data_IF_018350607816
#
_entry.id   IF_018350607816
#
_cell.length_a   1.000
_cell.length_b   1.000
_cell.length_c   1.000
_cell.angle_alpha   90.00
_cell.angle_beta   90.00
_cell.angle_gamma   90.00
#
_symmetry.space_group_name_H-M   'P 1'
#
loop_
_entity.id
_entity.type
_entity.pdbx_description
1 polymer ?
#
# COMPACT_ATOMS: atom_id res chain seq x y z
N UNK A 1 14.95 -31.23 15.32
CA UNK A 1 14.37 -32.25 15.77
C UNK A 1 14.59 -33.63 15.14
N UNK A 2 15.07 -33.59 13.31
CA UNK A 2 15.53 -34.71 12.79
C UNK A 2 16.59 -35.80 13.29
N UNK A 3 17.78 -34.82 13.91
CA UNK A 3 18.77 -35.73 14.21
C UNK A 3 18.99 -36.50 15.78
N UNK A 4 17.83 -36.21 16.35
CA UNK A 4 17.27 -36.66 17.70
C UNK A 4 16.65 -38.17 17.99
N UNK A 5 16.41 -38.93 16.42
CA UNK A 5 15.26 -40.45 16.43
C UNK A 5 15.78 -40.62 15.83
N UNK A 6 17.08 -40.09 14.21
CA UNK A 6 17.57 -40.91 13.55
C UNK A 6 19.03 -41.75 14.32
N UNK A 7 19.18 -43.24 14.63
CA UNK A 7 20.12 -43.68 14.48
C UNK A 7 21.04 -43.92 13.57
N UNK A 8 22.26 -43.31 12.87
CA UNK A 8 23.59 -43.41 12.44
C UNK A 8 23.75 -44.53 11.99
N UNK A 9 23.48 -44.46 10.60
CA UNK A 9 23.29 -46.35 9.93
C UNK A 9 24.80 -46.59 10.01
N UNK A 10 25.65 -45.73 9.81
CA UNK A 10 27.30 -45.90 10.07
C UNK A 10 27.45 -46.83 11.51
N UNK A 11 27.05 -46.00 12.18
CA UNK A 11 26.70 -46.67 13.86
C UNK A 11 26.31 -48.19 13.58
N UNK A 12 25.33 -48.89 13.20
CA UNK A 12 24.91 -49.62 13.08
C UNK A 12 25.74 -50.75 12.18
N UNK A 13 26.38 -49.89 10.84
CA UNK A 13 27.57 -50.60 10.03
C UNK A 13 28.39 -50.83 10.70
N UNK A 14 29.27 -49.91 11.70
CA UNK A 14 30.31 -50.43 12.16
C UNK A 14 30.09 -51.81 13.56
N UNK A 15 28.75 -51.81 13.95
CA UNK A 15 28.59 -52.96 14.75
C UNK A 15 28.80 -53.95 13.57
N UNK A 16 28.03 -54.03 12.48
CA UNK A 16 28.12 -55.55 12.00
C UNK A 16 29.67 -55.61 11.44
N UNK A 17 30.28 -54.85 11.14
CA UNK A 17 31.78 -55.15 10.87
C UNK A 17 32.14 -55.75 12.05
N UNK A 18 32.25 -55.26 12.71
CA UNK A 18 33.10 -55.67 13.97
C UNK A 18 32.43 -56.97 14.16
N UNK A 19 31.65 -57.42 14.44
CA UNK A 19 30.66 -59.25 14.63
C UNK A 19 31.62 -59.70 13.39
N UNK A 20 31.61 -59.57 12.00
CA UNK A 20 32.26 -59.67 10.86
C UNK A 20 33.79 -60.41 11.03
N UNK A 21 34.72 -58.99 11.65
CA UNK A 21 35.79 -59.26 12.03
C UNK A 21 35.95 -60.11 13.34
N UNK A 22 35.06 -60.06 14.27
CA UNK A 22 35.33 -61.55 15.42
C UNK A 22 34.99 -62.78 14.67
N UNK A 23 34.65 -62.83 13.71
CA UNK A 23 33.97 -64.21 12.95
C UNK A 23 35.46 -64.74 12.27
N UNK A 24 36.12 -63.40 11.61
CA UNK A 24 37.79 -63.84 11.23
C UNK A 24 38.38 -64.25 11.66
N UNK A 25 38.81 -63.78 13.10
CA UNK A 25 39.43 -64.19 13.92
C UNK A 25 39.50 -65.75 14.77
N UNK A 26 38.28 -65.45 14.50
CA UNK A 26 38.01 -67.06 15.18
C UNK A 26 38.25 -68.04 14.33
N UNK A 27 38.08 -67.57 12.79
CA UNK A 27 38.16 -68.67 12.02
C UNK A 27 39.97 -68.63 11.71
N UNK A 28 40.94 -67.94 12.16
CA UNK A 28 41.87 -68.04 11.95
C UNK A 28 42.62 -68.96 13.06
N UNK A 29 41.99 -68.91 14.28
CA UNK A 29 42.18 -69.41 15.44
C UNK A 29 42.06 -71.21 14.80
N UNK A 30 40.60 -71.49 14.50
CA UNK A 30 40.03 -72.89 13.92
C UNK A 30 41.25 -73.53 13.08
N UNK A 31 41.43 -72.60 12.04
CA UNK A 31 42.56 -72.86 10.64
C UNK A 31 44.08 -73.32 11.47
N UNK A 32 45.02 -72.17 12.37
CA UNK A 32 45.74 -72.53 12.76
C UNK A 32 45.99 -72.24 14.72
N UNK A 33 45.41 -73.43 15.16
CA UNK A 33 45.10 -73.33 16.56
C UNK A 33 46.46 -73.26 17.63
N UNK A 34 47.44 -72.39 17.16
CA UNK A 34 48.18 -71.79 17.92
C UNK A 34 48.81 -70.76 18.70
N UNK A 35 49.06 -70.95 19.94
CA UNK A 35 49.30 -69.98 21.09
C UNK A 35 49.09 -68.44 20.76
N UNK A 36 50.06 -68.46 20.07
CA UNK A 36 50.17 -66.86 19.13
C UNK A 36 48.45 -66.59 18.60
N UNK A 37 48.00 -67.07 17.76
CA UNK A 37 46.92 -66.93 17.42
C UNK A 37 45.19 -66.68 18.06
N UNK A 38 45.53 -67.62 19.54
CA UNK A 38 44.72 -67.69 20.14
C UNK A 38 44.48 -66.17 21.15
N UNK A 39 45.92 -65.93 21.84
CA UNK A 39 45.98 -64.82 22.23
C UNK A 39 45.69 -64.09 21.06
N UNK A 40 46.16 -63.54 19.91
CA UNK A 40 45.71 -61.98 19.15
C UNK A 40 44.64 -62.41 19.07
N UNK A 41 43.58 -63.35 18.92
CA UNK A 41 42.08 -63.21 19.07
C UNK A 41 41.44 -63.08 20.16
N UNK A 42 41.86 -63.20 21.19
CA UNK A 42 41.06 -63.06 22.53
C UNK A 42 41.44 -61.10 22.85
N UNK A 43 42.51 -60.79 22.62
CA UNK A 43 43.15 -59.43 22.70
C UNK A 43 41.99 -58.68 21.18
N UNK A 44 41.62 -59.20 20.19
CA UNK A 44 41.07 -58.48 19.46
C UNK A 44 39.72 -58.19 19.63
N UNK A 45 39.09 -59.63 20.40
CA UNK A 45 37.91 -60.10 20.87
C UNK A 45 37.29 -58.98 21.84
N UNK A 46 38.15 -58.84 22.77
CA UNK A 46 37.99 -57.87 23.82
C UNK A 46 37.71 -56.43 23.45
N UNK A 47 39.26 -55.85 22.31
CA UNK A 47 39.13 -54.60 21.75
C UNK A 47 37.05 -54.29 20.98
N UNK A 48 37.08 -55.23 19.84
CA UNK A 48 35.87 -55.29 19.58
C UNK A 48 34.45 -55.50 20.24
N UNK A 49 34.36 -56.07 21.33
CA UNK A 49 33.29 -56.17 22.48
C UNK A 49 33.27 -54.68 22.82
N UNK A 50 34.22 -54.66 23.41
CA UNK A 50 34.20 -52.33 23.94
C UNK A 50 33.43 -51.71 23.08
N UNK A 51 34.53 -51.24 21.84
CA UNK A 51 33.38 -50.95 20.29
C UNK A 51 32.03 -51.08 20.33
N UNK A 52 31.80 -52.32 20.57
CA UNK A 52 30.38 -52.73 20.13
C UNK A 52 29.71 -52.08 21.24
N UNK A 53 29.68 -52.39 22.58
CA UNK A 53 29.17 -51.69 23.94
C UNK A 53 28.92 -50.06 23.72
N UNK A 54 30.21 -49.28 23.29
CA UNK A 54 30.44 -47.99 23.14
C UNK A 54 29.26 -47.58 22.16
N UNK A 55 28.94 -48.27 20.74
CA UNK A 55 28.29 -48.06 20.08
C UNK A 55 26.65 -48.46 20.05
N UNK A 56 26.59 -49.83 20.95
CA UNK A 56 25.28 -49.85 21.65
C UNK A 56 24.77 -49.02 22.07
N UNK A 57 25.29 -48.21 23.18
CA UNK A 57 25.00 -47.21 24.38
C UNK A 57 24.76 -45.51 23.68
N UNK A 58 25.53 -45.53 22.12
CA UNK A 58 25.18 -44.42 21.64
C UNK A 58 23.93 -44.41 20.63
N UNK A 59 23.35 -45.56 20.62
CA UNK A 59 21.88 -46.05 19.63
C UNK A 59 20.70 -45.57 21.05
N UNK A 60 20.96 -46.34 22.43
CA UNK A 60 19.97 -46.56 23.44
C UNK A 60 19.60 -44.77 23.92
N UNK A 61 20.99 -44.25 24.25
CA UNK A 61 20.42 -42.58 24.60
C UNK A 61 19.68 -41.82 23.34
N UNK A 62 19.27 -42.74 22.32
CA UNK A 62 18.72 -41.84 21.48
C UNK A 62 16.85 -42.22 21.52
N UNK A 63 16.04 -41.33 21.54
CA UNK A 63 14.84 -41.83 21.58
C UNK A 63 13.99 -42.51 20.50
N UNK A 64 14.39 -43.71 20.79
CA UNK A 64 14.04 -44.97 19.96
C UNK A 64 12.35 -44.89 19.98
N UNK A 65 12.07 -45.33 18.68
CA UNK A 65 10.56 -46.14 18.53
C UNK A 65 10.45 -47.64 19.58
N UNK A 66 9.01 -48.03 20.08
CA UNK A 66 9.12 -48.81 20.92
C UNK A 66 9.16 -50.17 19.84
N UNK A 67 9.33 -50.10 18.83
CA UNK A 67 9.62 -51.20 17.93
C UNK A 67 10.98 -50.95 17.86
N UNK A 68 11.38 -50.17 17.49
CA UNK A 68 13.58 -50.53 17.65
C UNK A 68 14.41 -50.87 18.26
N UNK A 69 13.25 -50.40 20.07
CA UNK A 69 13.82 -50.78 21.60
C UNK A 69 13.55 -52.57 21.29
N UNK A 70 12.63 -52.67 20.80
CA UNK A 70 12.38 -54.14 20.92
C UNK A 70 13.74 -55.24 19.56
N UNK A 71 13.88 -54.59 18.58
CA UNK A 71 14.88 -55.13 18.21
C UNK A 71 16.30 -55.07 18.22
N UNK A 72 16.13 -53.68 19.22
CA UNK A 72 17.90 -53.80 19.61
C UNK A 72 17.99 -54.56 21.03
N UNK A 73 16.70 -54.65 21.70
CA UNK A 73 16.63 -55.95 23.14
C UNK A 73 16.76 -57.32 22.19
N UNK A 74 16.47 -57.67 21.13
CA UNK A 74 16.52 -59.03 20.61
C UNK A 74 18.02 -59.45 19.63
N UNK A 75 19.13 -57.80 19.25
CA UNK A 75 19.91 -57.94 18.62
C UNK A 75 21.34 -58.42 20.21
N UNK A 76 21.16 -57.27 21.30
CA UNK A 76 21.66 -57.39 22.32
C UNK A 76 21.20 -58.93 23.02
N UNK A 77 20.66 -59.72 23.07
CA UNK A 77 20.48 -61.24 23.48
C UNK A 77 21.06 -61.96 22.34
N UNK A 78 20.87 -61.93 21.05
CA UNK A 78 21.61 -62.37 20.38
C UNK A 78 23.29 -62.30 20.02
N UNK A 79 23.45 -60.88 20.46
CA UNK A 79 25.11 -60.70 20.25
C UNK A 79 26.06 -61.17 22.37
N UNK A 80 25.06 -61.47 23.41
CA UNK A 80 25.34 -61.93 24.15
C UNK A 80 25.38 -63.73 24.02
N UNK A 81 24.28 -64.07 23.39
CA UNK A 81 25.00 -65.96 22.95
C UNK A 81 26.01 -66.09 22.33
N UNK A 82 26.12 -64.88 21.19
CA UNK A 82 26.85 -64.98 19.96
C UNK A 82 28.23 -65.15 21.20
N UNK A 83 28.98 -64.06 21.90
CA UNK A 83 30.33 -63.97 22.58
C UNK A 83 29.72 -65.28 23.50
N UNK A 84 28.87 -65.57 24.09
CA UNK A 84 29.09 -67.24 24.68
C UNK A 84 29.57 -68.55 23.84
N UNK A 85 29.28 -68.26 23.07
CA UNK A 85 29.48 -69.60 22.01
C UNK A 85 30.71 -69.41 21.53
N UNK A 86 31.05 -68.10 21.61
CA UNK A 86 32.69 -68.28 20.85
C UNK A 86 33.58 -68.53 22.13
N UNK A 87 33.84 -68.01 23.28
CA UNK A 87 34.43 -68.26 24.67
C UNK A 87 34.35 -70.02 24.80
N UNK A 88 32.81 -70.28 24.21
CA UNK A 88 33.18 -71.66 24.55
C UNK A 88 34.01 -73.03 22.97
N UNK A 89 33.76 -72.04 21.98
CA UNK A 89 34.66 -72.41 20.67
C UNK A 89 36.31 -72.01 21.49
N UNK A 90 36.43 -70.96 21.95
CA UNK A 90 37.82 -71.14 21.92
C UNK A 90 38.49 -71.65 23.23
N UNK A 91 37.62 -72.17 24.32
CA UNK A 91 37.58 -73.10 25.21
C UNK A 91 37.85 -74.40 24.97
N UNK A 92 37.00 -75.24 24.25
CA UNK A 92 37.29 -76.29 23.07
C UNK A 92 38.85 -76.06 22.58
N UNK A 93 38.86 -75.37 21.51
CA UNK A 93 40.34 -75.32 20.90
C UNK A 93 41.66 -75.31 21.86
N UNK A 94 41.71 -74.43 22.67
CA UNK A 94 42.44 -74.31 23.94
C UNK A 94 42.64 -75.83 24.78
N UNK A 95 41.84 -76.53 24.48
CA UNK A 95 41.72 -78.12 25.24
C UNK A 95 41.76 -79.10 24.30
N UNK A 96 41.92 -78.54 23.16
CA UNK A 96 42.73 -79.47 22.20
C UNK A 96 41.47 -80.24 21.47
N UNK A 97 40.04 -80.12 21.52
CA UNK A 97 38.66 -80.65 21.00
C UNK A 97 38.21 -80.14 19.82
N UNK A 98 38.86 -80.15 18.93
CA UNK A 98 38.73 -79.12 17.69
C UNK A 98 37.34 -80.07 16.96
N UNK A 99 37.08 -80.93 17.59
CA UNK A 99 35.92 -81.80 16.76
C UNK A 99 34.35 -81.24 17.48
N UNK A 100 34.72 -80.88 18.61
CA UNK A 100 33.26 -80.16 19.58
C UNK A 100 33.45 -78.94 19.35
N UNK A 101 34.86 -78.18 18.99
CA UNK A 101 34.82 -76.94 18.37
C UNK A 101 34.63 -76.88 17.10
N UNK A 102 34.66 -77.35 16.13
CA UNK A 102 33.71 -77.07 15.00
C UNK A 102 32.36 -77.46 14.82
N UNK A 103 31.59 -77.99 16.21
CA UNK A 103 30.23 -78.14 16.26
C UNK A 103 29.97 -77.50 16.65
N UNK A 104 30.00 -76.75 17.83
CA UNK A 104 30.08 -75.19 18.37
C UNK A 104 29.84 -74.64 17.80
N UNK A 105 30.84 -74.03 16.86
CA UNK A 105 31.17 -73.23 15.96
C UNK A 105 29.66 -73.47 15.24
N UNK A 106 28.66 -74.07 14.87
CA UNK A 106 27.54 -73.57 14.06
C UNK A 106 26.61 -73.50 14.91
N UNK A 107 26.56 -73.36 16.19
CA UNK A 107 25.99 -72.58 17.49
C UNK A 107 26.23 -71.29 17.15
N UNK A 108 27.30 -70.99 17.00
CA UNK A 108 27.62 -69.77 16.95
C UNK A 108 27.70 -69.18 15.36
N UNK A 109 27.44 -69.59 14.74
CA UNK A 109 27.27 -69.17 13.50
C UNK A 109 25.58 -68.77 13.46
N UNK A 110 24.63 -69.66 13.79
CA UNK A 110 23.52 -68.99 14.13
C UNK A 110 23.57 -67.83 14.88
N UNK A 111 24.07 -67.63 15.90
CA UNK A 111 23.85 -66.67 16.88
C UNK A 111 24.12 -65.46 16.14
N UNK A 112 25.69 -65.47 15.25
CA UNK A 112 25.99 -64.47 14.69
C UNK A 112 25.04 -63.94 13.59
N UNK A 113 24.49 -64.98 13.06
CA UNK A 113 23.20 -64.74 11.79
C UNK A 113 22.18 -64.08 12.57
N UNK A 114 21.73 -64.34 13.74
CA UNK A 114 20.47 -63.76 13.95
C UNK A 114 21.03 -62.59 14.27
N UNK A 115 21.89 -62.21 15.00
CA UNK A 115 22.50 -60.78 15.70
C UNK A 115 22.22 -60.04 14.29
N UNK A 116 23.09 -60.01 13.02
CA UNK A 116 23.27 -59.57 11.88
C UNK A 116 21.92 -58.79 11.50
N UNK A 117 21.40 -60.38 11.29
CA UNK A 117 19.79 -59.82 10.70
C UNK A 117 18.54 -59.39 12.01
N UNK A 118 19.44 -58.84 12.79
CA UNK A 118 18.50 -58.14 13.85
C UNK A 118 18.60 -56.56 13.72
N UNK A 119 20.04 -56.16 13.27
CA UNK A 119 20.69 -55.30 12.69
C UNK A 119 20.36 -55.04 11.50
N UNK A 120 20.12 -55.71 10.61
CA UNK A 120 19.23 -55.18 9.04
C UNK A 120 18.06 -54.85 9.37
N UNK A 121 16.98 -55.33 10.02
CA UNK A 121 15.75 -55.20 10.69
C UNK A 121 15.74 -53.50 11.30
N UNK A 122 16.85 -52.92 11.94
CA UNK A 122 16.99 -51.80 12.40
C UNK A 122 16.76 -50.71 11.59
N UNK A 123 18.18 -51.22 10.49
CA UNK A 123 18.05 -49.91 9.54
C UNK A 123 17.04 -50.44 8.44
N UNK A 124 16.40 -51.08 8.23
CA UNK A 124 14.88 -50.98 7.41
C UNK A 124 14.26 -50.45 8.07
N UNK A 125 13.18 -50.49 9.20
CA UNK A 125 12.99 -49.83 10.29
C UNK A 125 12.96 -48.07 9.92
N UNK A 126 14.62 -48.00 10.16
CA UNK A 126 14.64 -46.47 10.44
C UNK A 126 14.76 -45.98 8.90
N UNK A 127 15.07 -46.62 7.70
CA UNK A 127 15.28 -46.64 6.30
C UNK A 127 13.40 -45.92 5.91
N UNK A 128 12.22 -46.72 6.50
CA UNK A 128 10.96 -46.83 6.27
C UNK A 128 10.08 -45.67 6.71
N UNK A 129 10.74 -45.69 8.35
CA UNK A 129 10.09 -44.34 9.02
C UNK A 129 10.90 -42.96 8.70
N UNK A 130 11.88 -42.92 7.84
CA UNK A 130 12.60 -41.53 7.12
C UNK A 130 12.10 -41.62 6.19
N UNK A 131 11.61 -42.49 5.14
CA UNK A 131 10.87 -42.56 3.77
C UNK A 131 9.64 -41.98 4.16
N UNK A 132 8.77 -42.53 4.74
CA UNK A 132 7.11 -41.87 5.44
C UNK A 132 7.51 -40.48 5.88
N UNK A 133 8.33 -40.71 6.71
CA UNK A 133 8.40 -39.03 7.25
C UNK A 133 8.74 -37.87 6.45
N UNK A 134 9.54 -38.04 4.88
CA UNK A 134 9.58 -37.38 3.96
C UNK A 134 8.54 -37.20 3.03
N UNK A 135 7.50 -38.12 2.66
CA UNK A 135 6.47 -38.30 1.82
C UNK A 135 5.49 -37.14 2.57
N UNK A 136 5.54 -37.17 4.45
CA UNK A 136 4.75 -36.67 5.25
C UNK A 136 5.04 -35.32 4.80
N UNK A 137 6.17 -34.64 5.24
CA UNK A 137 6.98 -33.24 4.95
C UNK A 137 6.56 -32.73 3.38
N UNK A 138 6.61 -33.52 2.25
CA UNK A 138 6.33 -33.22 1.02
C UNK A 138 4.75 -33.13 0.81
N UNK A 139 4.25 -33.89 1.38
CA UNK A 139 2.49 -33.11 1.32
C UNK A 139 2.11 -32.36 1.86
N UNK A 140 2.95 -31.76 3.85
CA UNK A 140 2.88 -30.38 3.96
C UNK A 140 3.28 -29.67 3.76
N UNK A 141 4.31 -29.22 2.39
CA UNK A 141 4.81 -28.09 1.53
C UNK A 141 3.85 -28.16 0.66
N UNK A 142 4.01 -29.28 -0.06
CA UNK A 142 2.47 -28.44 -0.72
C UNK A 142 1.02 -28.31 -0.49
N UNK A 143 0.71 -28.94 0.54
CA UNK A 143 -0.40 -27.97 1.49
C UNK A 143 -0.34 -26.66 1.78
N UNK A 144 1.19 -26.58 2.40
CA UNK A 144 1.29 -25.41 2.79
C UNK A 144 1.42 -23.99 1.56
N UNK A 145 2.02 -24.55 0.32
CA UNK A 145 2.41 -23.71 -1.17
C UNK A 145 0.58 -23.43 -1.55
N UNK A 146 0.08 -24.46 -1.55
CA UNK A 146 -1.49 -24.32 -2.06
C UNK A 146 -2.16 -23.36 -1.05
N UNK A 147 -1.78 -23.75 0.30
CA UNK A 147 -2.88 -22.81 0.70
C UNK A 147 -2.53 -21.46 0.87
N UNK A 148 -1.17 -20.95 0.41
CA UNK A 148 -0.24 -19.70 0.30
C UNK A 148 -1.00 -18.62 -1.18
N UNK A 149 -1.04 -19.84 -2.16
CA UNK A 149 -1.37 -19.33 -3.16
C UNK A 149 -3.11 -19.18 -3.14
N UNK A 150 -3.63 -19.64 -2.58
CA UNK A 150 -5.37 -19.10 -2.17
C UNK A 150 -5.35 -17.83 -1.39
N UNK A 151 -4.26 -17.45 -0.18
CA UNK A 151 -4.53 -16.21 0.26
C UNK A 151 -3.96 -15.11 -0.96
N UNK A 152 -3.07 -15.84 -1.52
CA UNK A 152 -2.44 -14.45 -2.49
C UNK A 152 -3.46 -14.06 -3.29
N UNK A 153 -4.13 -15.25 -4.24
CA UNK A 153 -5.35 -14.16 -4.92
C UNK A 153 -6.16 -14.21 -4.33
N UNK A 154 -6.49 -14.42 -3.27
CA UNK A 154 -8.19 -13.51 -2.42
C UNK A 154 -7.28 -11.99 -2.53
N UNK A 155 -6.19 -11.99 -1.91
CA UNK A 155 -5.56 -10.49 -1.58
C UNK A 155 -5.27 -9.78 -2.41
N UNK A 156 -4.80 -10.11 -3.70
CA UNK A 156 -5.17 -10.14 -5.02
C UNK A 156 -6.38 -9.37 -5.63
N UNK A 157 -7.76 -10.17 -5.27
CA UNK A 157 -8.91 -9.78 -6.06
C UNK A 157 -9.48 -8.37 -4.90
N UNK A 158 -8.63 -8.49 -3.61
CA UNK A 158 -9.31 -7.41 -2.55
C UNK A 158 -8.58 -6.19 -2.49
N UNK A 159 -7.27 -6.29 -3.42
CA UNK A 159 -6.87 -5.02 -3.59
C UNK A 159 -7.15 -4.72 -4.95
N UNK A 160 -7.35 -5.13 -5.76
CA UNK A 160 -8.19 -4.81 -7.50
C UNK A 160 -9.69 -3.87 -6.86
N UNK A 161 -10.40 -4.67 -5.99
CA UNK A 161 -12.34 -4.53 -5.47
C UNK A 161 -11.88 -2.95 -4.79
N UNK A 162 -10.43 -2.61 -3.87
CA UNK A 162 -10.14 -1.37 -3.27
C UNK A 162 -10.40 -0.60 -3.73
N UNK A 163 -8.51 -1.13 -5.25
CA UNK A 163 -7.92 0.17 -5.54
C UNK A 163 -9.34 0.79 -6.62
N UNK A 164 -10.00 -0.23 -7.19
CA UNK A 164 -11.34 0.29 -8.22
C UNK A 164 -12.27 1.08 -7.68
N UNK A 165 -13.01 0.66 -6.29
CA UNK A 165 -13.55 1.48 -5.69
C UNK A 165 -13.13 2.96 -5.40
N UNK A 166 -11.78 3.00 -4.96
CA UNK A 166 -11.39 3.82 -4.52
C UNK A 166 -11.26 5.66 -5.81
N UNK A 167 -11.04 4.50 -6.80
CA UNK A 167 -10.65 5.37 -8.03
C UNK A 167 -12.21 5.85 -8.62
N UNK A 168 -12.72 4.82 -8.76
CA UNK A 168 -14.15 5.41 -9.31
C UNK A 168 -14.73 6.23 -8.47
N UNK A 169 -14.89 6.36 -7.08
CA UNK A 169 -15.34 7.20 -5.90
C UNK A 169 -14.81 9.18 -6.43
N UNK A 170 -13.51 9.14 -6.12
CA UNK A 170 -12.69 9.65 -6.37
C UNK A 170 -13.06 10.46 -7.83
N UNK A 171 -12.95 9.59 -8.95
CA UNK A 171 -13.19 10.47 -10.67
C UNK A 171 -14.24 10.92 -10.69
N UNK A 172 -15.56 10.05 -9.63
CA UNK A 172 -16.88 10.57 -10.14
C UNK A 172 -17.03 11.60 -8.43
N UNK A 173 -16.61 12.33 -7.62
CA UNK A 173 -16.67 13.25 -7.68
C UNK A 173 -15.46 14.49 -8.01
N UNK A 174 -14.69 13.99 -8.62
CA UNK A 174 -13.98 15.03 -9.75
C UNK A 174 -14.64 15.43 -11.11
N UNK A 175 -15.21 14.42 -11.65
CA UNK A 175 -16.00 14.59 -12.54
C UNK A 175 -17.07 15.94 -12.13
N UNK A 176 -17.82 15.48 -10.75
CA UNK A 176 -18.62 17.00 -10.72
C UNK A 176 -18.09 18.00 -10.23
N UNK A 177 -17.28 18.07 -10.10
CA UNK A 177 -16.32 19.21 -9.91
C UNK A 177 -16.07 19.73 -11.27
N UNK A 178 -15.58 19.19 -12.22
CA UNK A 178 -15.24 19.48 -13.42
C UNK A 178 -16.52 20.00 -14.00
N UNK A 179 -17.53 19.87 -14.13
CA UNK A 179 -18.47 19.80 -14.69
C UNK A 179 -19.43 21.33 -14.22
N UNK A 180 -19.28 20.77 -12.83
CA UNK A 180 -19.73 22.53 -12.19
C UNK A 180 -18.84 23.26 -12.59
N UNK A 181 -17.64 23.48 -13.05
CA UNK A 181 -16.72 24.91 -13.09
C UNK A 181 -16.92 24.72 -14.33
N UNK A 182 -17.42 23.78 -15.30
CA UNK A 182 -17.58 24.23 -16.87
C UNK A 182 -18.99 24.40 -16.96
N UNK A 183 -19.77 24.44 -16.23
CA UNK A 183 -21.37 25.52 -16.15
C UNK A 183 -20.71 26.82 -15.59
N UNK A 184 -20.28 26.56 -14.46
CA UNK A 184 -19.94 28.26 -14.33
C UNK A 184 -19.22 28.99 -15.81
N UNK A 185 -18.53 28.75 -16.15
CA UNK A 185 -17.61 29.21 -17.18
C UNK A 185 -17.98 29.40 -18.47
N UNK A 186 -19.67 28.55 -18.44
CA UNK A 186 -20.69 29.25 -19.16
C UNK A 186 -21.67 30.60 -18.90
N UNK A 187 -21.47 30.77 -17.69
CA UNK A 187 -22.54 31.52 -17.19
C UNK A 187 -23.12 31.67 -16.32
N UNK A 188 -24.04 30.04 -16.22
CA UNK A 188 -25.00 29.40 -15.85
C UNK A 188 -24.63 29.75 -13.76
N UNK A 189 -24.95 30.14 -13.56
CA UNK A 189 -24.31 30.59 -12.01
C UNK A 189 -25.59 29.80 -11.00
N UNK A 190 -26.58 29.40 -11.89
CA UNK A 190 -27.92 28.91 -11.30
C UNK A 190 -27.67 27.83 -10.27
N UNK A 191 -26.53 26.45 -10.60
CA UNK A 191 -26.26 25.18 -10.14
C UNK A 191 -25.81 25.28 -8.87
N UNK A 192 -26.45 24.16 -8.45
CA UNK A 192 -26.00 24.07 -6.68
C UNK A 192 -24.61 23.17 -6.90
N UNK A 193 -23.56 23.33 -6.12
CA UNK A 193 -23.09 22.47 -5.98
C UNK A 193 -22.87 21.61 -4.43
N UNK A 194 -23.36 20.16 -4.59
CA UNK A 194 -23.03 19.16 -3.58
C UNK A 194 -21.38 18.55 -3.39
N UNK A 195 -20.49 18.97 -3.86
CA UNK A 195 -19.54 17.57 -3.12
C UNK A 195 -19.31 17.89 -1.69
N UNK A 196 -19.43 16.95 -0.85
CA UNK A 196 -19.42 16.05 0.22
C UNK A 196 -18.22 15.88 0.51
N UNK A 197 -17.10 16.47 1.38
CA UNK A 197 -16.06 15.30 1.93
C UNK A 197 -14.84 16.49 2.64
N UNK A 198 -14.06 15.68 3.54
CA UNK A 198 -13.00 16.31 4.08
C UNK A 198 -11.35 16.67 3.29
N UNK A 199 -11.79 15.72 2.43
CA UNK A 199 -10.14 15.84 1.54
C UNK A 199 -10.13 17.28 0.57
N UNK A 200 -9.29 17.15 -0.32
CA UNK A 200 -8.96 18.07 -1.34
C UNK A 200 -9.95 18.38 -2.09
N UNK A 201 -10.22 17.62 -2.66
CA UNK A 201 -11.77 17.61 -3.82
C UNK A 201 -13.11 18.17 -2.70
N UNK A 202 -13.15 17.79 -1.48
CA UNK A 202 -13.78 18.37 -0.80
C UNK A 202 -13.54 20.07 -0.31
N UNK A 203 -13.05 20.17 -0.39
CA UNK A 203 -12.06 21.53 -0.03
C UNK A 203 -12.14 22.28 -1.48
N UNK A 204 -11.80 21.98 -2.58
CA UNK A 204 -12.08 22.28 -3.96
C UNK A 204 -13.58 22.63 -4.26
N UNK A 205 -14.11 21.78 -4.37
CA UNK A 205 -16.17 21.94 -4.31
C UNK A 205 -16.51 22.90 -3.20
N UNK A 206 -15.62 23.07 -1.94
CA UNK A 206 -16.17 24.12 -1.39
C UNK A 206 -15.64 26.27 -2.03
N UNK A 207 -14.54 25.77 -2.03
CA UNK A 207 -13.79 27.14 -2.49
C UNK A 207 -14.77 27.34 -4.16
N UNK A 208 -14.91 26.58 -4.64
CA UNK A 208 -15.76 26.70 -6.17
C UNK A 208 -16.97 27.32 -6.10
N UNK A 209 -18.47 26.98 -4.80
CA UNK A 209 -19.01 27.02 -4.41
C UNK A 209 -18.78 28.83 -3.71
N UNK A 210 -17.98 29.35 -3.36
CA UNK A 210 -18.11 30.40 -2.61
C UNK A 210 -17.66 31.44 -3.93
N UNK A 211 -16.95 30.98 -4.28
CA UNK A 211 -16.52 31.83 -5.57
C UNK A 211 -17.44 32.23 -6.61
N UNK A 212 -18.77 31.40 -6.90
CA UNK A 212 -19.75 31.76 -7.55
C UNK A 212 -20.84 32.05 -7.01
N UNK A 213 -21.13 32.41 -5.34
CA UNK A 213 -20.99 32.88 -4.22
C UNK A 213 -21.22 34.70 -4.46
N UNK A 214 -20.03 34.87 -4.62
CA UNK A 214 -19.48 35.78 -4.37
C UNK A 214 -19.42 36.79 -5.54
N UNK A 215 -19.90 35.78 -6.94
CA UNK A 215 -19.89 36.41 -8.60
C UNK A 215 -21.79 36.42 -9.00
N UNK A 216 -22.30 35.90 -8.07
CA UNK A 216 -23.28 36.00 -8.00
C UNK A 216 -24.31 37.99 -7.03
N UNK A 217 -23.33 38.07 -5.77
CA UNK A 217 -23.22 39.32 -5.19
C UNK A 217 -23.17 40.61 -5.97
N UNK A 218 -22.00 40.13 -6.80
CA UNK A 218 -21.30 40.99 -7.64
C UNK A 218 -22.27 41.21 -8.87
N UNK A 219 -22.98 40.20 -9.45
CA UNK A 219 -23.75 40.70 -10.43
C UNK A 219 -24.78 41.93 -10.13
N UNK A 220 -25.36 41.03 -8.65
CA UNK A 220 -26.25 42.01 -7.83
C UNK A 220 -25.83 43.08 -8.16
N UNK A 221 -25.19 43.73 -6.90
CA UNK A 221 -24.68 45.02 -7.26
C UNK A 221 -24.59 45.94 -8.87
N UNK A 222 -24.07 45.04 -9.43
CA UNK A 222 -24.08 45.40 -10.70
C UNK A 222 -24.75 46.29 -11.71
N UNK A 223 -25.95 44.92 -11.08
CA UNK A 223 -27.61 45.29 -11.45
C UNK A 223 -28.19 46.48 -10.80
N UNK A 224 -28.19 46.90 -9.41
CA UNK A 224 -28.46 47.61 -8.85
C UNK A 224 -27.95 48.57 -9.20
N UNK A 225 -26.58 48.92 -9.44
CA UNK A 225 -26.03 50.32 -9.90
C UNK A 225 -25.97 50.95 -11.70
N UNK A 226 -26.54 49.89 -12.12
CA UNK A 226 -27.06 49.97 -13.80
C UNK A 226 -28.20 50.34 -13.75
N UNK A 227 -29.72 49.84 -12.33
CA UNK A 227 -30.41 50.66 -12.59
C UNK A 227 -30.43 52.06 -12.01
N UNK A 228 -29.69 52.31 -11.05
CA UNK A 228 -29.89 53.82 -10.13
C UNK A 228 -28.85 54.38 -11.62
N UNK A 229 -28.26 54.19 -12.57
CA UNK A 229 -27.77 54.96 -13.06
C UNK A 229 -28.42 55.29 -14.58
N UNK A 230 -29.33 54.59 -15.12
CA UNK A 230 -30.32 54.34 -15.49
C UNK A 230 -31.46 55.40 -15.16
N UNK A 231 -31.77 55.45 -14.13
CA UNK A 231 -32.90 56.45 -13.35
C UNK A 231 -32.08 58.09 -13.18
N UNK A 232 -31.15 57.96 -12.82
CA UNK A 232 -30.42 59.19 -13.06
C UNK A 232 -30.33 59.76 -14.40
N UNK A 233 -30.26 59.51 -15.10
CA UNK A 233 -29.72 59.18 -17.00
C UNK A 233 -30.86 60.22 -17.07
N UNK A 234 -32.42 59.34 -17.06
CA UNK A 234 -33.62 59.59 -17.04
C UNK A 234 -33.86 60.90 -16.52
N UNK A 235 -33.67 61.66 -15.19
CA UNK A 235 -33.77 62.93 -14.68
C UNK A 235 -33.04 63.65 -15.20
N UNK A 236 -31.74 63.50 -15.25
CA UNK A 236 -31.10 64.30 -16.36
C UNK A 236 -31.08 65.11 -17.84
N UNK A 237 -31.60 63.34 -18.28
CA UNK A 237 -32.56 64.50 -19.54
C UNK A 237 -34.01 65.17 -19.39
N UNK A 238 -34.86 64.87 -18.61
CA UNK A 238 -35.95 65.97 -18.15
C UNK A 238 -35.68 67.22 -17.43
N UNK A 239 -34.33 66.94 -16.72
CA UNK A 239 -34.18 68.44 -16.30
C UNK A 239 -33.20 69.51 -17.85
N UNK A 240 -32.60 68.60 -18.51
CA UNK A 240 -32.13 69.11 -19.74
C UNK A 240 -33.15 69.58 -20.52
N UNK A 241 -34.43 69.37 -21.00
CA UNK A 241 -35.55 69.50 -21.21
C UNK A 241 -36.13 70.44 -20.67
N UNK A 242 -36.21 70.56 -19.63
CA UNK A 242 -36.65 71.91 -19.00
C UNK A 242 -35.58 73.00 -18.74
N UNK A 243 -34.24 72.99 -18.78
CA UNK A 243 -33.31 73.79 -19.05
C UNK A 243 -33.62 74.55 -20.19
N UNK A 244 -33.74 73.65 -21.44
CA UNK A 244 -33.79 73.64 -23.12
C UNK A 244 -35.24 75.05 -22.98
N UNK A 245 -36.02 74.46 -22.70
CA UNK A 245 -37.47 75.16 -22.30
C UNK A 245 -37.13 76.72 -21.65
N UNK A 246 -36.38 76.57 -20.61
CA UNK A 246 -36.08 77.87 -20.20
C UNK A 246 -35.38 78.80 -20.80
N UNK A 247 -34.29 77.98 -21.56
CA UNK A 247 -33.63 79.04 -22.57
C UNK A 247 -34.20 79.50 -23.67
N UNK A 248 -35.46 78.89 -23.92
CA UNK A 248 -36.54 79.49 -25.58
C UNK A 248 -37.19 80.61 -24.36
N UNK A 249 -37.29 80.60 -23.60
CA UNK A 249 -38.21 81.67 -22.49
C UNK A 249 -37.60 83.19 -22.44
N UNK A 250 -36.48 82.80 -21.91
CA UNK A 250 -34.94 83.85 -21.77
C UNK A 250 -34.52 84.44 -23.14
N UNK A 251 -34.78 83.82 -24.50
CA UNK A 251 -34.47 84.20 -25.88
C UNK A 251 -35.93 84.88 -26.44
N UNK A 252 -37.15 84.52 -25.91
CA UNK A 252 -38.33 85.47 -25.99
C UNK A 252 -38.09 86.77 -25.29
N UNK A 253 -38.01 86.42 -24.16
CA UNK A 253 -37.50 87.72 -23.05
C UNK A 253 -36.38 88.67 -24.06
N UNK A 254 -35.70 88.43 -24.46
CA UNK A 254 -34.24 89.24 -24.99
C UNK A 254 -34.96 89.76 -25.58
N UNK A 255 -35.69 89.08 -27.03
CA UNK A 255 -36.27 89.92 -27.56
C UNK A 255 -37.21 90.57 -27.87
N UNK A 256 -37.86 90.53 -26.91
CA UNK A 256 -39.21 91.45 -25.88
C UNK A 256 -38.38 92.98 -25.55
N UNK A 257 -37.04 92.72 -24.89
CA UNK A 257 -36.56 93.82 -24.62
C UNK A 257 -35.39 94.36 -25.55
N UNK A 258 -35.04 93.59 -26.78
CA UNK A 258 -34.46 94.47 -27.67
C UNK A 258 -35.45 95.12 -28.44
N UNK A 259 -36.99 94.77 -28.58
CA UNK A 259 -37.98 95.35 -29.26
C UNK A 259 -38.61 96.64 -28.40
N UNK A 260 -38.34 96.96 -27.35
CA UNK A 260 -38.39 97.57 -26.44
C UNK A 260 -37.30 98.98 -25.81
N UNK A 261 -36.29 98.24 -26.24
CA UNK A 261 -35.13 98.93 -26.48
C UNK A 261 -35.02 99.90 -27.84
N UNK A 262 -35.60 99.56 -28.80
CA UNK A 262 -35.60 99.56 -30.29
C UNK A 262 -36.56 101.03 -30.39
N UNK A 263 -37.59 100.71 -29.20
CA UNK A 263 -39.21 101.31 -29.43
C UNK A 263 -38.63 103.07 -28.38
N UNK A 264 -37.75 102.62 -27.36
CA UNK A 264 -36.78 103.56 -26.32
C UNK A 264 -36.06 103.90 -27.49
N UNK A 265 -35.44 103.77 -28.25
CA UNK A 265 -34.80 104.95 -28.98
C UNK A 265 -35.40 105.42 -29.99
N UNK A 266 -36.26 105.34 -30.67
CA UNK A 266 -37.40 106.09 -31.42
C UNK A 266 -38.12 107.17 -30.08
N UNK A 267 -38.40 106.92 -29.61
CA UNK A 267 -39.30 107.79 -28.33
C UNK A 267 -38.56 108.49 -27.66
N UNK A 268 -37.10 108.22 -27.54
CA UNK A 268 -35.63 109.50 -27.50
C UNK A 268 -35.33 110.20 -28.68
N UNK A 269 -35.27 109.88 -30.14
CA UNK A 269 -34.91 110.39 -31.10
C UNK A 269 -36.36 111.48 -30.89
N UNK A 270 -37.25 110.60 -31.18
CA UNK A 270 -38.40 112.01 -30.81
C UNK A 270 -39.02 112.85 -30.10
N UNK A 271 -38.53 112.68 -29.01
CA UNK A 271 -38.15 113.67 -27.52
C UNK A 271 -37.16 114.79 -28.11
N UNK A 272 -35.62 114.08 -28.83
CA UNK A 272 -34.74 114.76 -29.16
C UNK A 272 -35.05 115.83 -30.33
N UNK A 273 -35.66 115.52 -31.34
CA UNK A 273 -37.00 116.21 -32.22
C UNK A 273 -37.43 117.60 -31.66
N UNK A 274 -38.43 117.10 -31.12
CA UNK A 274 -39.59 118.06 -30.23
C UNK A 274 -38.60 118.95 -29.59
N UNK A 275 -37.88 118.64 -28.79
CA UNK A 275 -36.85 119.67 -27.94
C UNK A 275 -36.02 120.49 -28.92
N UNK A 276 -35.35 120.33 -30.62
CA UNK A 276 -35.07 120.51 -30.94
C UNK A 276 -35.87 122.25 -31.77
N UNK A 277 -37.26 121.39 -32.00
CA UNK A 277 -38.07 122.43 -32.45
C UNK A 277 -38.62 123.33 -31.12
N UNK A 278 -39.02 122.94 -29.62
CA UNK A 278 -39.02 124.00 -29.06
C UNK A 278 -37.78 125.12 -28.84
N UNK A 279 -36.54 124.23 -28.58
CA UNK A 279 -35.32 125.23 -29.32
C UNK A 279 -35.35 126.37 -29.93
N UNK A 280 -36.16 126.16 -31.63
CA UNK A 280 -36.46 126.99 -32.38
C UNK A 280 -37.06 127.65 -32.34
N UNK A 281 -38.38 127.29 -31.68
CA UNK A 281 -39.18 128.16 -31.45
C UNK A 281 -39.22 129.51 -30.01
N UNK A 282 -37.62 128.86 -29.23
CA UNK A 282 -37.08 129.61 -28.63
C UNK A 282 -36.56 130.35 -28.96
N UNK A 283 -35.63 130.56 -29.67
CA UNK A 283 -35.02 131.17 -30.73
C UNK A 283 -35.86 132.42 -31.60
N UNK A 284 -37.32 131.75 -31.64
CA UNK A 284 -38.07 132.76 -32.91
C UNK A 284 -38.96 133.47 -31.70
N UNK A 285 -39.21 133.11 -30.32
CA UNK A 285 -39.96 134.03 -29.72
C UNK A 285 -38.64 134.84 -28.88
N UNK A 286 -37.61 134.81 -28.80
CA UNK A 286 -36.50 135.69 -28.58
C UNK A 286 -36.23 136.95 -29.55
N UNK A 287 -36.10 136.51 -30.85
CA UNK A 287 -36.21 137.97 -31.97
C UNK A 287 -37.48 138.37 -31.70
N UNK A 288 -38.69 137.99 -31.59
CA UNK A 288 -39.97 138.46 -31.64
C UNK A 288 -39.94 139.49 -30.55
N UNK A 289 -39.33 138.87 -29.37
CA UNK A 289 -38.85 139.76 -28.27
C UNK A 289 -37.60 140.88 -27.93
N UNK A 290 -37.22 140.60 -28.71
CA UNK A 290 -35.55 141.74 -29.28
C UNK A 290 -36.49 142.79 -30.33
N UNK A 291 -37.66 142.41 -31.31
CA UNK A 291 -38.29 143.21 -31.94
C UNK A 291 -39.34 144.11 -31.02
N UNK A 292 -39.87 143.87 -30.08
CA UNK A 292 -40.80 144.35 -29.16
C UNK A 292 -39.87 145.37 -28.65
N UNK A 293 -38.50 145.27 -28.17
CA UNK A 293 -38.25 146.02 -26.87
C UNK A 293 -37.28 147.71 -27.91
N UNK A 294 -37.68 146.96 -29.20
CA UNK A 294 -36.86 148.43 -30.10
C UNK A 294 -37.93 149.52 -30.36
N UNK A 295 -39.02 149.56 -29.79
CA UNK A 295 -40.26 150.85 -29.60
C UNK A 295 -40.25 151.11 -28.64
#
# INVERSE_FOLDING_TARGET
MYEQHLISIDTVHRIKQRVVLSNSYLMDVLRKPVEETIVEAEEQFNQLTIGNEADIYTIEIKDLSQGDKEILNKFKEYLILYQEEREEVLKLVKSFRFYEADRQYKKLEEASNQALLSLDELIASHKQGATAANLENKQSYVNSITINRFITMIGFIVAILLGGFISINISKRLSKATQFAYSFGQGDLSQKMSILGKDEVGVLGKSLKKAIENMRVLLSEITIGSTDMSASSQELSATTEEMTSTIDNVTELAQVIAEGTQGLSKITQEVSKTLQEVYELSITLDQKMKGYNKY
#
